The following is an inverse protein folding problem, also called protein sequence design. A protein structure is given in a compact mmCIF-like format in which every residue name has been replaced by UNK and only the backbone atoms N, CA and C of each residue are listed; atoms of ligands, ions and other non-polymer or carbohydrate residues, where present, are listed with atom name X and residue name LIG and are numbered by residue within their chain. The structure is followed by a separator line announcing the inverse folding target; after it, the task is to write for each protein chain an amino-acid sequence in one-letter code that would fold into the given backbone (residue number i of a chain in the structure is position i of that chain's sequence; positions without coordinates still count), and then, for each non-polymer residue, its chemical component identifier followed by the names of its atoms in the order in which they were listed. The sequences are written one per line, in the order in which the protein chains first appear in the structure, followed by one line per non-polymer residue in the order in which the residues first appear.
data_IF_372764894275
#
_entry.id   IF_372764894275
#
_cell.length_a   1.000
_cell.length_b   1.000
_cell.length_c   1.000
_cell.angle_alpha   90.00
_cell.angle_beta   90.00
_cell.angle_gamma   90.00
#
_symmetry.space_group_name_H-M   'P 1'
#
loop_
_entity.id
_entity.type
_entity.pdbx_description
1 polymer ?
#
# COMPACT_ATOMS: atom_id res chain seq x y z
N UNK A 1 7.13 30.27 -0.06
CA UNK A 1 6.47 29.20 0.32
C UNK A 1 5.97 29.79 1.93
N UNK A 2 5.24 29.59 2.61
CA UNK A 2 4.47 30.08 3.98
C UNK A 2 4.22 29.09 4.85
N UNK A 3 5.13 29.10 5.79
CA UNK A 3 4.94 27.64 6.80
C UNK A 3 3.62 27.83 7.70
N UNK A 4 2.40 27.67 7.71
CA UNK A 4 1.38 27.59 8.52
C UNK A 4 1.82 26.81 10.10
N UNK A 5 2.81 26.90 10.28
CA UNK A 5 3.43 26.13 11.73
C UNK A 5 2.39 27.13 12.52
N UNK A 6 2.66 28.07 13.03
CA UNK A 6 2.49 29.12 13.56
C UNK A 6 1.08 29.08 14.24
N UNK A 7 -0.18 28.93 12.65
CA UNK A 7 -1.45 29.57 12.81
C UNK A 7 -1.82 28.02 13.83
N UNK A 8 -1.75 26.71 12.85
CA UNK A 8 -1.72 25.63 13.53
C UNK A 8 -1.40 25.35 15.07
N UNK A 9 -0.46 25.93 16.10
CA UNK A 9 -0.25 25.81 16.98
C UNK A 9 -1.22 26.86 17.69
N UNK A 10 -1.36 27.76 17.08
CA UNK A 10 -2.70 28.97 17.72
C UNK A 10 -4.00 27.97 17.51
N UNK A 11 -3.87 27.57 16.78
CA UNK A 11 -5.78 26.66 16.20
C UNK A 11 -5.64 25.83 17.72
N UNK A 12 -5.11 24.87 17.77
CA UNK A 12 -4.65 24.15 18.91
C UNK A 12 -4.59 24.38 20.65
N UNK A 13 -4.27 25.35 20.56
CA UNK A 13 -4.09 26.13 22.12
C UNK A 13 -2.67 26.15 22.57
N UNK A 14 -1.77 25.35 21.35
CA UNK A 14 -0.40 24.81 21.96
C UNK A 14 1.19 25.57 22.44
N UNK A 15 1.06 26.17 23.60
CA UNK A 15 2.31 26.17 23.74
C UNK A 15 3.67 25.68 22.66
N UNK A 16 4.88 26.03 22.66
CA UNK A 16 5.85 26.05 22.22
C UNK A 16 6.81 25.33 22.45
N UNK A 17 6.82 25.49 24.34
CA UNK A 17 7.32 24.46 24.89
C UNK A 17 6.68 22.88 25.14
N UNK A 18 5.46 22.69 24.42
CA UNK A 18 4.50 21.63 24.49
C UNK A 18 4.85 21.20 23.50
N UNK A 19 4.66 21.30 22.26
CA UNK A 19 5.10 21.26 20.77
C UNK A 19 6.21 20.41 20.77
N UNK A 20 7.34 21.29 21.54
CA UNK A 20 8.80 20.67 21.43
C UNK A 20 9.04 19.42 21.66
N UNK A 21 8.55 19.30 23.34
CA UNK A 21 8.32 17.73 23.65
C UNK A 21 7.38 16.45 23.32
N UNK A 22 6.57 17.14 22.60
CA UNK A 22 5.50 16.51 21.56
C UNK A 22 6.29 15.95 20.45
N UNK A 23 6.76 16.74 19.70
CA UNK A 23 7.81 16.08 18.62
C UNK A 23 9.36 16.03 18.62
N UNK A 24 9.95 16.11 19.91
CA UNK A 24 11.28 16.18 19.96
C UNK A 24 12.18 17.23 19.33
N UNK A 25 11.33 18.22 19.04
CA UNK A 25 12.22 19.47 18.27
C UNK A 25 12.45 20.44 19.86
N UNK A 26 13.55 20.89 19.25
CA UNK A 26 13.88 21.91 20.03
C UNK A 26 13.13 23.52 19.69
N UNK A 27 12.35 23.69 21.37
CA UNK A 27 11.76 25.31 21.34
C UNK A 27 12.48 26.07 20.47
N UNK A 28 14.03 26.26 20.37
CA UNK A 28 14.53 27.19 19.79
C UNK A 28 14.27 27.17 18.21
N UNK A 29 14.51 25.56 17.39
CA UNK A 29 14.41 25.35 15.66
C UNK A 29 12.37 25.62 15.79
N UNK A 30 11.95 25.33 16.33
CA UNK A 30 10.05 25.86 16.36
C UNK A 30 9.95 26.88 16.40
N UNK A 31 10.81 28.15 17.07
CA UNK A 31 10.86 28.97 17.00
C UNK A 31 11.65 30.02 15.50
N UNK A 32 12.66 29.41 15.16
CA UNK A 32 13.02 29.33 13.98
C UNK A 32 12.38 29.36 12.68
N UNK A 33 11.77 28.38 12.66
CA UNK A 33 10.45 27.57 11.57
C UNK A 33 8.99 29.00 11.51
N UNK A 34 8.48 29.15 12.67
CA UNK A 34 7.66 30.12 12.77
C UNK A 34 8.54 31.71 12.49
N UNK A 35 9.26 31.70 12.60
CA UNK A 35 10.28 33.63 12.13
C UNK A 35 10.30 33.09 10.19
N UNK A 36 10.43 31.45 9.85
CA UNK A 36 10.75 31.60 8.17
C UNK A 36 11.58 30.51 7.57
N UNK A 37 12.13 29.83 8.98
CA UNK A 37 13.38 28.84 8.21
C UNK A 37 12.97 28.18 7.71
N UNK A 38 13.41 27.43 6.99
CA UNK A 38 13.33 26.20 6.28
C UNK A 38 13.28 24.96 7.30
N UNK A 39 12.74 24.23 7.67
CA UNK A 39 12.58 22.89 8.19
C UNK A 39 13.04 21.96 7.18
N UNK A 40 13.91 20.98 7.77
CA UNK A 40 13.87 19.53 6.58
C UNK A 40 12.91 18.71 6.49
N UNK A 41 13.08 18.07 5.33
CA UNK A 41 12.02 16.76 4.71
C UNK A 41 11.78 15.82 6.06
N UNK A 42 12.45 15.42 7.13
CA UNK A 42 12.89 14.71 8.21
C UNK A 42 11.68 15.38 9.42
N UNK A 43 11.81 16.51 9.31
CA UNK A 43 11.52 17.41 10.77
C UNK A 43 9.85 17.74 10.19
N UNK A 44 9.98 17.86 9.34
CA UNK A 44 8.07 18.22 8.62
C UNK A 44 7.65 16.88 8.81
N UNK A 45 8.23 15.57 7.90
CA UNK A 45 7.58 14.63 8.59
C UNK A 45 7.06 14.32 9.88
N UNK A 46 8.07 14.68 10.52
CA UNK A 46 7.97 14.20 12.39
C UNK A 46 6.70 14.94 12.91
N UNK A 47 6.93 16.18 12.48
CA UNK A 47 5.60 17.10 13.00
C UNK A 47 4.13 16.61 12.50
N UNK A 48 4.42 16.24 10.65
CA UNK A 48 3.18 15.70 10.15
C UNK A 48 2.56 14.25 10.79
N UNK A 49 3.45 13.71 11.46
CA UNK A 49 2.99 12.15 11.83
C UNK A 49 2.22 12.50 13.28
N UNK A 50 3.17 13.39 13.74
CA UNK A 50 2.74 13.51 15.57
C UNK A 50 1.58 14.01 15.63
N UNK A 51 0.91 14.95 14.29
CA UNK A 51 -0.21 15.43 14.79
C UNK A 51 -1.39 15.30 13.07
N UNK A 52 -1.08 14.11 12.72
CA UNK A 52 -1.67 13.91 11.57
C UNK A 52 -2.58 14.51 10.69
N UNK A 53 -1.34 15.23 10.40
CA UNK A 53 -1.80 16.68 9.03
C UNK A 53 -1.11 16.17 7.85
N UNK A 54 -1.26 16.92 6.64
CA UNK A 54 -1.09 16.66 5.83
C UNK A 54 0.46 17.52 5.65
N UNK A 55 2.02 17.16 5.06
CA UNK A 55 2.82 17.69 5.14
C UNK A 55 2.99 19.26 3.79
N UNK A 56 2.23 18.84 3.09
CA UNK A 56 2.17 19.79 2.00
C UNK A 56 1.01 20.82 2.29
N UNK A 57 0.09 20.58 3.69
CA UNK A 57 -0.67 22.10 3.80
C UNK A 57 0.31 22.70 4.81
N UNK A 58 0.94 22.00 5.08
CA UNK A 58 2.25 22.62 6.33
C UNK A 58 2.92 23.30 6.24
N UNK A 59 3.45 23.01 4.71
CA UNK A 59 4.45 24.00 4.00
C UNK A 59 3.63 24.94 3.15
N UNK A 60 2.39 24.85 3.31
CA UNK A 60 1.25 26.02 2.38
C UNK A 60 1.09 25.16 0.87
N UNK A 61 1.30 24.47 0.49
CA UNK A 61 1.65 24.12 -0.94
C UNK A 61 -0.12 23.66 -1.33
N UNK A 62 -0.97 22.85 -0.74
CA UNK A 62 -1.87 22.76 -0.46
C UNK A 62 -2.86 23.26 0.68
N UNK A 63 -4.45 23.69 0.27
CA UNK A 63 -5.42 23.88 1.25
C UNK A 63 -5.92 22.86 1.91
N UNK A 64 -5.85 21.36 1.69
CA UNK A 64 -6.32 20.34 2.54
C UNK A 64 -5.57 20.02 3.89
N UNK A 65 -5.91 20.53 4.66
CA UNK A 65 -5.45 20.01 5.94
C UNK A 65 -5.12 18.54 6.24
N UNK A 66 -6.26 18.24 5.65
CA UNK A 66 -5.68 16.13 6.09
C UNK A 66 -5.06 15.22 4.73
N UNK A 67 -4.33 14.35 4.65
CA UNK A 67 -4.53 13.64 3.75
C UNK A 67 -5.70 12.69 3.23
N UNK A 68 -6.09 12.68 2.04
CA UNK A 68 -7.53 12.34 1.51
C UNK A 68 -7.00 10.67 2.41
N UNK A 69 -8.10 9.70 2.86
CA UNK A 69 -8.55 8.62 2.83
C UNK A 69 -7.84 7.96 1.68
N UNK A 70 -7.35 6.57 2.19
CA UNK A 70 -6.42 5.61 0.97
C UNK A 70 -7.58 5.14 1.13
N UNK A 71 -8.84 4.86 0.34
CA UNK A 71 -9.64 3.55 0.43
C UNK A 71 -8.78 2.33 -0.52
N UNK A 72 -8.61 1.78 0.39
CA UNK A 72 -7.63 0.17 -0.06
C UNK A 72 -8.64 -0.12 -0.90
N UNK A 73 -9.32 -0.86 -2.09
CA UNK A 73 -10.09 -1.35 -2.36
C UNK A 73 -8.57 -2.64 -3.09
N UNK A 74 -9.59 -4.07 -2.29
CA UNK A 74 -8.55 -5.12 -2.52
C UNK A 74 -9.49 -5.93 -3.48
N UNK A 75 -8.89 -5.35 -4.73
CA UNK A 75 -9.00 -5.92 -6.08
C UNK A 75 -8.48 -7.75 -6.41
N UNK A 76 -8.97 -8.61 -5.95
CA UNK A 76 -8.49 -10.07 -6.20
C UNK A 76 -8.42 -9.98 -7.88
N UNK A 77 -7.13 -10.40 -8.22
CA UNK A 77 -6.51 -10.04 -10.03
C UNK A 77 -6.22 -12.00 -10.25
N UNK A 78 -6.69 -12.04 -10.70
CA UNK A 78 -5.74 -14.07 -11.53
C UNK A 78 -5.30 -13.16 -12.46
N UNK A 79 -3.62 -13.37 -12.10
CA UNK A 79 -2.25 -13.43 -12.59
C UNK A 79 -2.30 -15.17 -13.21
N UNK A 80 -2.65 -15.11 -14.92
CA UNK A 80 -2.57 -16.30 -14.88
C UNK A 80 -0.82 -16.16 -15.82
N UNK A 81 0.26 -17.03 -14.33
CA UNK A 81 1.82 -16.76 -15.16
C UNK A 81 1.93 -17.91 -16.05
N UNK A 82 2.45 -17.34 -17.50
CA UNK A 82 2.87 -18.09 -18.34
C UNK A 82 3.70 -19.13 -17.82
N UNK A 83 4.56 -18.83 -16.90
CA UNK A 83 5.86 -19.65 -16.52
C UNK A 83 5.25 -20.54 -15.64
N UNK A 84 3.84 -20.83 -14.83
CA UNK A 84 3.42 -21.48 -14.16
C UNK A 84 3.43 -22.73 -14.72
N UNK A 85 4.32 -23.88 -15.07
CA UNK A 85 4.21 -25.11 -14.94
C UNK A 85 3.13 -26.04 -14.33
N UNK A 86 2.02 -25.95 -15.06
CA UNK A 86 0.59 -26.79 -14.93
C UNK A 86 1.08 -28.15 -14.76
N UNK A 87 1.18 -29.16 -14.27
CA UNK A 87 1.88 -30.10 -13.80
C UNK A 87 1.66 -31.21 -14.64
N UNK A 88 2.85 -32.06 -14.97
CA UNK A 88 1.97 -33.43 -16.23
C UNK A 88 0.66 -33.67 -16.40
N UNK A 89 0.38 -33.84 -14.71
CA UNK A 89 -0.74 -34.85 -15.24
C UNK A 89 -2.26 -33.97 -14.98
N UNK A 90 -2.49 -32.86 -15.62
CA UNK A 90 -3.55 -32.32 -16.11
C UNK A 90 -4.51 -32.97 -16.96
N UNK A 91 -4.68 -34.32 -17.02
CA UNK A 91 -5.78 -35.07 -17.64
C UNK A 91 -7.12 -34.98 -16.62
N UNK A 92 -7.37 -33.98 -16.33
CA UNK A 92 -8.44 -34.09 -15.29
C UNK A 92 -9.49 -33.69 -15.99
N UNK A 93 -10.95 -34.58 -15.90
CA UNK A 93 -12.14 -34.85 -16.26
C UNK A 93 -12.87 -33.89 -16.10
N UNK A 94 -12.47 -32.70 -15.74
CA UNK A 94 -13.35 -31.19 -15.67
C UNK A 94 -14.16 -31.70 -14.15
N UNK A 95 -14.29 -32.30 -13.40
CA UNK A 95 -15.02 -32.52 -12.18
C UNK A 95 -13.71 -32.74 -10.88
N UNK A 96 -12.66 -32.71 -11.11
CA UNK A 96 -11.41 -33.17 -10.14
C UNK A 96 -10.82 -34.13 -10.29
N UNK A 97 -11.04 -35.33 -10.84
CA UNK A 97 -11.39 -36.50 -10.88
C UNK A 97 -9.94 -37.26 -11.84
N UNK A 98 -9.21 -37.62 -10.99
CA UNK A 98 -7.93 -38.25 -12.27
C UNK A 98 -8.41 -39.23 -13.53
N UNK A 99 -8.19 -39.09 -14.71
CA UNK A 99 -8.65 -40.08 -15.42
C UNK A 99 -7.42 -40.83 -15.56
N UNK A 100 -8.03 -42.42 -15.16
CA UNK A 100 -6.99 -43.75 -15.69
C UNK A 100 -7.58 -44.38 -16.56
N UNK A 101 -6.17 -43.84 -17.93
CA UNK A 101 -6.68 -44.65 -19.65
C UNK A 101 -6.13 -46.14 -18.89
N UNK A 102 -6.84 -46.75 -19.51
CA UNK A 102 -6.79 -48.15 -19.56
C UNK A 102 -6.57 -48.74 -21.30
N UNK A 103 -5.21 -49.87 -21.56
CA UNK A 103 -5.34 -50.34 -22.73
C UNK A 103 -6.54 -50.81 -23.42
N UNK A 104 -7.11 -50.43 -24.43
CA UNK A 104 -7.88 -51.37 -24.56
C UNK A 104 -7.65 -52.62 -25.59
N UNK A 105 -8.49 -53.59 -25.61
CA UNK A 105 -8.08 -55.10 -26.50
C UNK A 105 -7.96 -54.40 -27.49
N UNK A 106 -6.87 -54.91 -28.23
CA UNK A 106 -6.73 -54.53 -29.63
C UNK A 106 -7.64 -55.18 -30.43
N UNK A 107 -8.49 -54.00 -31.24
CA UNK A 107 -9.19 -54.22 -32.67
C UNK A 107 -7.84 -54.52 -33.57
N UNK A 108 -8.44 -55.61 -34.58
CA UNK A 108 -7.63 -55.57 -35.45
C UNK A 108 -7.90 -54.53 -36.81
N UNK A 109 -7.29 -53.44 -36.47
CA UNK A 109 -7.47 -52.09 -37.50
C UNK A 109 -5.99 -50.86 -36.84
N UNK A 110 -5.75 -50.88 -35.65
CA UNK A 110 -4.98 -49.74 -35.58
C UNK A 110 -5.48 -49.71 -33.81
N UNK A 111 -4.36 -48.62 -33.27
CA UNK A 111 -4.23 -48.78 -31.84
C UNK A 111 -5.43 -47.66 -31.07
N UNK A 112 -6.42 -47.63 -30.80
CA UNK A 112 -7.49 -46.71 -30.14
C UNK A 112 -7.33 -46.68 -28.76
N UNK A 113 -7.13 -45.62 -28.04
CA UNK A 113 -7.43 -45.58 -26.43
C UNK A 113 -8.97 -45.23 -26.22
N UNK A 114 -9.22 -45.53 -25.23
CA UNK A 114 -10.40 -45.79 -24.78
C UNK A 114 -10.95 -45.00 -23.24
N UNK A 115 -12.11 -44.34 -23.19
CA UNK A 115 -12.05 -43.64 -21.61
C UNK A 115 -12.92 -44.90 -20.73
N UNK A 116 -12.84 -45.43 -19.72
CA UNK A 116 -13.06 -45.97 -18.62
C UNK A 116 -14.25 -45.31 -18.05
N UNK A 117 -15.62 -45.45 -18.39
CA UNK A 117 -16.70 -44.35 -17.62
C UNK A 117 -16.44 -45.33 -16.28
#
# INVERSE_FOLDING_TARGET
MRLRLKEFRQDMALSVAQMSKKTGISANTLHLYERGSYPSIKQIETIAKTYDINPAWLLGWTEDERLPEIKIVEKVIYKESPTARLPDYHNNNNDGKIIKWVKSKRYMGGKVWSKRT
#
